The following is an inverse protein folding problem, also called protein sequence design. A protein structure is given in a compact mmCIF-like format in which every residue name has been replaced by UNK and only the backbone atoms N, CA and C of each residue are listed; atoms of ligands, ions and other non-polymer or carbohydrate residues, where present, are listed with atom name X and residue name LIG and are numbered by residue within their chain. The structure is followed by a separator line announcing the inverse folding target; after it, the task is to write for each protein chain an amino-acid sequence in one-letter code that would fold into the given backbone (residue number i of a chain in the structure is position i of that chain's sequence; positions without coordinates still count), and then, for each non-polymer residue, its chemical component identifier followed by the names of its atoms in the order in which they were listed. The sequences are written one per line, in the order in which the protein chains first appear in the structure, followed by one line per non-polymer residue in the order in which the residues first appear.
data_IF_247530206773
#
_entry.id   IF_247530206773
#
_cell.length_a   1.000
_cell.length_b   1.000
_cell.length_c   1.000
_cell.angle_alpha   90.00
_cell.angle_beta   90.00
_cell.angle_gamma   90.00
#
_symmetry.space_group_name_H-M   'P 1'
#
loop_
_entity.id
_entity.type
_entity.pdbx_description
1 polymer ?
#
# COMPACT_ATOMS: atom_id res chain seq x y z
N UNK A 1 17.50 2.99 16.40
CA UNK A 1 16.04 3.26 15.90
C UNK A 1 15.22 3.22 17.55
N UNK A 2 14.34 3.56 17.80
CA UNK A 2 13.69 3.50 18.67
C UNK A 2 13.14 1.93 19.66
N UNK A 3 13.10 0.56 19.10
CA UNK A 3 12.55 -0.25 19.84
C UNK A 3 13.76 -1.53 19.14
N UNK A 4 15.10 -1.14 18.59
CA UNK A 4 16.08 -2.39 18.45
C UNK A 4 15.75 -2.23 16.89
N UNK A 5 16.87 -2.88 16.10
CA UNK A 5 17.73 -3.47 15.12
C UNK A 5 16.47 -4.26 14.41
N UNK A 6 16.73 -4.90 12.92
CA UNK A 6 16.69 -6.31 12.23
C UNK A 6 16.81 -7.19 12.59
N UNK A 7 18.14 -7.65 13.26
CA UNK A 7 18.69 -8.48 14.21
C UNK A 7 17.93 -8.80 15.55
N UNK A 8 17.97 -7.38 16.46
CA UNK A 8 16.73 -8.11 17.64
C UNK A 8 15.53 -8.18 17.25
N UNK A 9 15.06 -8.37 15.90
CA UNK A 9 13.26 -8.27 15.84
C UNK A 9 13.58 -9.92 15.11
N UNK A 10 14.65 -10.26 14.19
CA UNK A 10 14.74 -11.59 14.16
C UNK A 10 14.81 -12.53 15.10
N UNK A 11 15.97 -12.47 16.17
CA UNK A 11 15.97 -12.90 17.95
C UNK A 11 14.96 -12.92 18.23
N UNK A 12 13.25 -12.06 18.37
CA UNK A 12 12.44 -12.02 18.65
C UNK A 12 11.58 -13.39 18.21
N UNK A 13 11.99 -13.36 16.26
CA UNK A 13 11.00 -14.10 16.08
C UNK A 13 11.13 -15.89 16.57
N UNK A 14 12.89 -15.88 16.32
CA UNK A 14 13.71 -17.19 16.90
C UNK A 14 12.70 -17.76 17.91
N UNK A 15 13.54 -16.37 19.00
CA UNK A 15 12.87 -17.05 20.78
C UNK A 15 11.63 -16.96 20.76
N UNK A 16 10.66 -16.33 19.98
CA UNK A 16 8.68 -17.00 20.04
C UNK A 16 8.78 -18.44 19.13
N UNK A 17 9.22 -18.49 18.17
CA UNK A 17 9.11 -19.89 17.90
C UNK A 17 9.68 -21.42 18.68
N UNK A 18 10.91 -21.40 19.26
CA UNK A 18 11.60 -21.48 20.26
C UNK A 18 10.28 -22.12 21.24
N UNK A 19 9.59 -21.09 21.45
CA UNK A 19 8.15 -21.28 22.08
C UNK A 19 6.93 -21.99 22.27
N UNK A 20 6.75 -22.13 20.86
CA UNK A 20 5.51 -22.64 19.85
C UNK A 20 4.39 -21.73 19.73
N UNK A 21 5.28 -20.34 19.67
CA UNK A 21 4.91 -19.20 19.48
C UNK A 21 4.88 -18.63 18.09
N UNK A 22 3.36 -18.07 17.24
CA UNK A 22 3.90 -17.37 16.14
C UNK A 22 3.56 -16.05 16.19
N UNK A 23 4.90 -15.46 15.44
CA UNK A 23 4.22 -13.67 15.41
C UNK A 23 3.81 -13.29 13.75
N UNK A 24 2.93 -12.45 13.90
CA UNK A 24 2.84 -11.98 12.92
C UNK A 24 2.42 -9.86 13.14
N UNK A 25 2.86 -9.23 11.96
CA UNK A 25 2.87 -7.94 12.15
C UNK A 25 2.18 -7.66 11.56
N UNK A 26 1.99 -5.98 12.10
CA UNK A 26 0.95 -5.04 11.43
C UNK A 26 1.16 -4.95 10.39
N UNK A 27 0.35 -4.32 9.25
CA UNK A 27 0.77 -4.13 7.94
C UNK A 27 -0.26 -2.78 7.67
N UNK A 28 0.25 -1.78 7.49
CA UNK A 28 -0.62 -0.88 7.40
C UNK A 28 -0.32 -0.38 5.51
N UNK A 29 -1.26 -1.16 4.49
CA UNK A 29 -1.35 -0.98 3.60
C UNK A 29 -1.80 0.08 2.71
N UNK A 30 -2.46 0.66 3.18
CA UNK A 30 -3.65 1.55 2.68
C UNK A 30 -2.95 3.04 2.42
N UNK A 31 -1.91 3.28 2.92
CA UNK A 31 -1.28 4.50 3.63
C UNK A 31 0.45 4.34 3.73
N UNK A 32 1.15 5.57 3.55
CA UNK A 32 2.48 5.96 3.79
C UNK A 32 2.13 7.28 4.62
N UNK A 33 2.87 7.66 5.26
CA UNK A 33 3.01 9.11 6.50
C UNK A 33 3.50 10.24 4.79
N UNK A 34 2.91 11.43 5.29
CA UNK A 34 3.54 12.26 4.14
C UNK A 34 5.04 12.81 4.09
N UNK A 35 5.82 12.51 5.41
CA UNK A 35 6.80 12.44 5.02
C UNK A 35 8.00 11.83 4.69
N UNK A 36 7.11 10.38 4.40
CA UNK A 36 7.78 8.72 3.64
C UNK A 36 8.24 9.92 2.33
N UNK A 37 9.87 9.25 1.99
CA UNK A 37 10.39 9.22 1.10
C UNK A 37 9.53 9.39 -0.71
N UNK A 38 8.56 7.62 0.10
CA UNK A 38 7.90 7.71 -1.34
C UNK A 38 6.96 8.56 -1.94
N UNK A 39 6.24 9.66 -1.04
CA UNK A 39 5.20 10.42 -1.13
C UNK A 39 6.19 11.51 -1.43
N UNK A 40 6.89 12.06 -0.94
CA UNK A 40 8.40 13.25 -0.98
C UNK A 40 8.67 13.24 -2.53
N UNK A 41 8.91 11.77 -2.97
CA UNK A 41 9.24 11.53 -4.42
C UNK A 41 7.91 11.62 -5.41
N UNK A 42 6.93 11.28 -5.22
CA UNK A 42 5.68 11.62 -5.88
C UNK A 42 5.23 12.67 -5.92
N UNK A 43 5.58 13.90 -5.49
CA UNK A 43 5.44 14.98 -5.23
C UNK A 43 6.23 15.71 -6.09
N UNK A 44 7.38 15.34 -6.88
CA UNK A 44 8.44 16.28 -7.40
C UNK A 44 7.35 16.82 -8.87
N UNK A 45 7.92 17.37 -9.48
CA UNK A 45 6.87 18.10 -10.35
C UNK A 45 7.51 17.23 -11.74
N UNK A 46 8.66 16.50 -12.28
CA UNK A 46 8.82 15.40 -12.82
C UNK A 46 8.28 14.03 -12.38
N UNK A 47 7.60 13.54 -13.75
CA UNK A 47 7.17 11.88 -13.34
C UNK A 47 8.31 10.89 -13.26
N UNK A 48 8.18 10.27 -12.00
CA UNK A 48 9.28 8.86 -11.44
C UNK A 48 8.36 8.06 -10.94
N UNK A 49 9.14 6.99 -10.69
CA UNK A 49 8.42 5.57 -10.27
C UNK A 49 7.04 5.96 -9.13
N UNK A 50 7.63 6.75 -8.01
CA UNK A 50 6.79 6.91 -7.02
C UNK A 50 5.42 7.55 -7.30
N UNK A 51 5.18 8.32 -8.86
CA UNK A 51 3.81 9.71 -9.25
C UNK A 51 2.62 8.63 -9.00
N UNK A 52 2.54 7.79 -9.66
CA UNK A 52 1.44 6.94 -9.99
C UNK A 52 1.57 5.86 -8.38
N UNK A 53 2.29 5.69 -7.69
CA UNK A 53 2.06 5.06 -6.07
C UNK A 53 1.15 5.70 -5.53
N UNK A 54 0.46 7.16 -5.82
CA UNK A 54 -0.65 7.49 -4.97
C UNK A 54 -1.17 8.31 -5.91
N UNK A 55 -2.75 8.67 -5.64
CA UNK A 55 -3.86 9.19 -6.47
C UNK A 55 -3.59 10.54 -6.42
N UNK A 56 -3.20 11.47 -7.19
CA UNK A 56 -3.44 12.59 -7.70
C UNK A 56 -4.09 12.75 -8.80
N UNK A 57 -4.75 14.00 -8.66
CA UNK A 57 -5.93 14.80 -9.62
C UNK A 57 -5.39 15.26 -11.00
N UNK A 58 -3.95 15.37 -10.75
CA UNK A 58 -2.89 16.22 -11.77
C UNK A 58 -3.16 17.32 -12.41
N UNK A 59 -4.54 17.52 -11.35
CA UNK A 59 -4.95 19.07 -12.04
C UNK A 59 -4.63 20.06 -10.85
N UNK A 60 -4.30 21.11 -10.55
CA UNK A 60 -4.12 22.04 -9.23
C UNK A 60 -5.66 22.90 -9.49
N UNK A 61 -6.26 22.89 -9.98
CA UNK A 61 -7.96 23.47 -9.76
C UNK A 61 -8.86 22.43 -9.33
N UNK A 62 -8.52 21.27 -8.93
CA UNK A 62 -9.19 20.40 -8.75
C UNK A 62 -8.90 19.92 -7.36
N UNK A 63 -9.75 20.07 -6.50
CA UNK A 63 -9.51 19.28 -5.10
C UNK A 63 -11.15 18.48 -4.70
N UNK A 64 -10.83 17.57 -5.33
CA UNK A 64 -12.57 16.66 -4.52
C UNK A 64 -12.35 16.20 -3.00
N UNK A 65 -13.73 16.08 -2.58
CA UNK A 65 -14.06 15.30 -1.62
C UNK A 65 -12.65 14.64 -1.16
N UNK A 66 -12.45 14.20 0.00
CA UNK A 66 -11.41 13.29 0.63
C UNK A 66 -9.91 13.46 -0.08
N UNK A 67 -10.02 14.65 -0.82
CA UNK A 67 -8.48 14.84 -1.42
C UNK A 67 -7.69 16.28 -0.58
N UNK A 68 -6.40 16.59 -0.55
CA UNK A 68 -5.57 17.61 -0.04
C UNK A 68 -4.90 18.09 -0.92
N UNK A 69 -5.05 19.41 -1.26
CA UNK A 69 -3.92 20.14 -2.14
C UNK A 69 -2.74 19.67 -1.85
N UNK A 70 -1.93 19.17 -3.14
CA UNK A 70 -0.16 19.15 -3.23
C UNK A 70 0.12 20.84 -3.03
N UNK A 71 2.00 20.49 -3.54
CA UNK A 71 2.65 22.00 -3.11
C UNK A 71 2.65 21.79 -4.73
N UNK A 72 2.82 20.86 -5.48
CA UNK A 72 3.23 21.32 -6.76
C UNK A 72 1.91 21.37 -7.96
N UNK A 73 1.93 22.54 -8.81
CA UNK A 73 0.63 22.42 -9.51
C UNK A 73 0.47 21.39 -10.41
N UNK A 74 1.24 20.50 -10.86
CA UNK A 74 1.64 19.58 -11.96
C UNK A 74 0.80 18.57 -10.85
N UNK A 75 1.14 17.88 -10.43
CA UNK A 75 0.50 16.73 -9.50
C UNK A 75 -1.46 16.62 -9.13
N UNK A 76 -1.77 18.42 -8.62
CA UNK A 76 -2.76 18.72 -8.32
C UNK A 76 -2.80 18.37 -6.54
N UNK A 77 -4.03 17.43 -6.44
CA UNK A 77 -4.42 17.13 -4.99
C UNK A 77 -4.18 15.73 -4.92
N UNK A 78 -3.72 15.50 -3.85
CA UNK A 78 -3.56 13.83 -3.13
C UNK A 78 -5.06 13.62 -2.62
N UNK A 79 -5.27 11.97 -2.88
CA UNK A 79 -6.01 11.37 -1.90
C UNK A 79 -5.25 11.23 -0.52
N UNK A 80 -6.20 11.50 0.62
CA UNK A 80 -5.88 11.20 1.74
C UNK A 80 -6.69 9.80 2.08
N UNK A 81 -5.74 8.76 3.60
CA UNK A 81 -6.99 7.62 3.67
C UNK A 81 -7.86 7.85 4.46
N UNK A 82 -7.23 8.35 5.71
CA UNK A 82 -7.88 8.77 6.85
C UNK A 82 -7.77 10.68 6.88
N UNK A 83 -6.30 10.47 7.82
CA UNK A 83 -6.10 11.71 7.46
C UNK A 83 -5.22 12.89 6.88
N UNK A 84 -5.18 13.95 6.58
CA UNK A 84 -4.19 14.82 5.53
C UNK A 84 -3.08 14.11 5.85
N UNK A 85 -2.00 13.81 6.79
CA UNK A 85 -0.57 13.22 6.66
C UNK A 85 -0.90 11.80 6.21
N UNK A 86 -2.19 11.01 6.21
CA UNK A 86 -1.99 9.96 5.28
C UNK A 86 -2.37 9.56 3.91
N UNK A 87 -0.97 10.28 3.09
CA UNK A 87 -1.36 10.01 1.73
C UNK A 87 -2.10 8.79 1.16
N UNK A 88 -2.87 8.34 0.52
CA UNK A 88 -3.00 7.14 0.26
C UNK A 88 -2.79 6.51 -1.06
N UNK A 89 -2.30 4.80 -0.76
CA UNK A 89 -1.42 4.24 -2.14
C UNK A 89 -2.63 4.05 -2.90
N UNK A 90 -2.00 4.09 -4.12
CA UNK A 90 -2.89 3.66 -5.34
C UNK A 90 -3.07 2.12 -5.58
N UNK A 91 -3.91 1.95 -5.32
CA UNK A 91 -4.42 -0.06 -5.45
C UNK A 91 -5.67 0.32 -6.61
N UNK A 92 -6.00 1.04 -7.12
CA UNK A 92 -7.20 1.31 -7.96
C UNK A 92 -8.09 1.69 -7.69
N UNK A 93 -8.89 1.92 -8.83
CA UNK A 93 -11.08 1.94 -8.60
C UNK A 93 -11.19 0.76 -8.95
N UNK A 94 -12.04 -0.09 -8.30
CA UNK A 94 -13.19 -1.02 -8.84
C UNK A 94 -13.94 -0.27 -10.21
N UNK A 95 -14.89 0.40 -9.98
CA UNK A 95 -15.80 1.22 -10.67
C UNK A 95 -15.03 2.55 -10.97
N UNK A 96 -13.78 2.82 -12.00
CA UNK A 96 -13.52 3.92 -11.96
C UNK A 96 -14.75 4.67 -12.88
N UNK A 97 -14.48 6.49 -12.48
CA UNK A 97 -15.86 7.46 -13.31
C UNK A 97 -14.87 7.74 -14.39
N UNK A 98 -15.05 7.62 -15.53
CA UNK A 98 -14.35 8.14 -16.84
C UNK A 98 -14.30 10.17 -16.90
N UNK A 99 -15.29 10.36 -16.01
CA UNK A 99 -14.99 11.58 -16.15
C UNK A 99 -13.49 12.25 -14.94
N UNK A 100 -13.34 11.62 -14.23
CA UNK A 100 -12.15 11.44 -13.26
C UNK A 100 -11.07 10.94 -13.56
N UNK A 101 -10.18 11.25 -14.10
CA UNK A 101 -8.74 10.99 -15.00
C UNK A 101 -7.61 10.31 -14.05
N UNK A 102 -8.01 10.59 -12.34
CA UNK A 102 -7.11 9.79 -11.50
C UNK A 102 -7.60 8.72 -10.84
N UNK A 103 -8.72 8.36 -11.44
CA UNK A 103 -9.56 7.27 -11.21
C UNK A 103 -8.67 5.64 -12.23
N UNK A 104 -7.74 5.42 -11.62
CA UNK A 104 -6.99 4.67 -12.56
C UNK A 104 -7.80 3.15 -11.97
N UNK A 105 -8.43 2.06 -13.16
CA UNK A 105 -8.58 0.93 -13.08
C UNK A 105 -7.79 -0.04 -12.38
N UNK A 106 -7.75 -0.87 -11.67
CA UNK A 106 -7.25 -1.88 -11.00
C UNK A 106 -5.87 -2.76 -11.71
N UNK A 107 -6.22 -2.85 -12.98
CA UNK A 107 -5.07 -3.32 -13.99
C UNK A 107 -4.20 -2.26 -14.30
N UNK A 108 -4.31 -1.00 -14.16
CA UNK A 108 -3.52 0.10 -14.86
C UNK A 108 -2.11 -0.24 -14.13
N UNK A 109 -0.52 0.51 -14.92
CA UNK A 109 0.18 0.19 -14.18
C UNK A 109 0.31 0.45 -12.83
N UNK A 110 0.03 1.98 -12.54
CA UNK A 110 0.07 2.49 -11.05
C UNK A 110 -0.09 1.30 -10.05
N UNK A 111 -1.27 1.07 -10.20
CA UNK A 111 -1.78 0.15 -9.24
C UNK A 111 -1.10 -1.05 -9.67
N UNK A 112 -1.16 -1.60 -10.34
CA UNK A 112 -0.25 -2.83 -10.48
C UNK A 112 1.20 -3.33 -10.19
N UNK A 113 1.92 -1.57 -10.02
CA UNK A 113 3.13 -1.68 -9.26
C UNK A 113 2.69 -1.27 -7.70
N UNK A 114 2.05 -0.60 -7.07
CA UNK A 114 1.85 -0.62 -5.83
C UNK A 114 1.62 -1.73 -5.22
N UNK A 115 0.67 -2.97 -5.66
CA UNK A 115 0.47 -3.89 -5.60
C UNK A 115 2.05 -4.96 -5.30
N UNK A 116 2.55 -5.30 -6.69
CA UNK A 116 3.62 -5.94 -6.40
C UNK A 116 4.98 -5.34 -5.48
N UNK A 117 5.50 -3.98 -5.62
CA UNK A 117 5.86 -3.41 -3.99
C UNK A 117 5.03 -3.90 -2.68
N UNK A 118 4.02 -4.21 -2.63
CA UNK A 118 3.14 -4.30 -1.04
C UNK A 118 3.61 -5.83 -1.33
N UNK A 119 3.47 -6.75 -2.35
CA UNK A 119 3.55 -8.27 -2.18
C UNK A 119 5.51 -8.18 -1.54
N UNK A 120 6.52 -7.27 -2.10
CA UNK A 120 8.19 -7.28 -2.13
C UNK A 120 8.04 -6.74 -0.14
N UNK A 121 7.40 -5.85 -0.04
CA UNK A 121 7.46 -5.61 1.65
C UNK A 121 7.06 -7.02 2.44
N UNK A 122 6.34 -7.72 1.89
CA UNK A 122 5.47 -8.60 2.93
C UNK A 122 6.92 -9.64 2.45
N UNK A 123 7.23 -10.21 1.60
CA UNK A 123 8.20 -11.08 1.17
C UNK A 123 9.53 -10.84 2.22
N UNK A 124 10.08 -9.26 2.22
CA UNK A 124 11.00 -9.19 3.19
C UNK A 124 11.12 -9.28 4.68
N UNK A 125 9.90 -8.94 5.20
CA UNK A 125 9.43 -9.73 6.27
C UNK A 125 9.37 -10.98 6.66
N UNK A 126 8.25 -12.12 5.71
CA UNK A 126 8.26 -13.37 5.36
C UNK A 126 9.78 -13.92 5.90
N UNK A 127 10.74 -13.40 4.61
CA UNK A 127 12.52 -13.57 5.00
C UNK A 127 12.71 -13.60 6.30
N UNK A 128 12.60 -12.35 6.69
CA UNK A 128 13.43 -12.55 7.92
C UNK A 128 12.36 -13.09 9.30
N UNK A 129 11.46 -13.85 8.85
CA UNK A 129 11.32 -14.80 10.12
C UNK A 129 9.29 -14.62 10.33
N UNK A 130 8.98 -13.75 10.07
CA UNK A 130 7.39 -13.21 10.96
C UNK A 130 7.11 -14.42 10.13
N UNK A 131 5.46 -14.84 10.60
CA UNK A 131 4.58 -16.35 10.56
C UNK A 131 3.28 -15.70 9.36
N UNK A 132 3.13 -14.38 9.59
CA UNK A 132 2.37 -13.56 8.81
C UNK A 132 1.99 -11.82 8.86
N UNK A 133 0.50 -11.74 9.28
CA UNK A 133 0.75 -10.21 9.03
C UNK A 133 -1.17 -10.54 9.48
N UNK A 134 -1.22 -9.07 10.34
CA UNK A 134 -2.94 -8.24 10.68
C UNK A 134 -2.59 -6.97 9.72
N UNK A 135 -3.52 -7.23 8.82
CA UNK A 135 -3.43 -5.79 7.37
C UNK A 135 -4.62 -4.97 8.03
N UNK A 136 -4.43 -3.72 8.35
CA UNK A 136 -4.73 -2.51 8.74
C UNK A 136 -6.09 -2.51 7.70
N UNK A 137 -7.42 -1.94 7.83
CA UNK A 137 -8.36 -1.56 6.75
C UNK A 137 -8.08 -2.21 5.54
N UNK A 138 -7.99 -3.67 5.30
CA UNK A 138 -7.48 -4.48 4.50
C UNK A 138 -9.35 -4.54 3.27
N UNK A 139 -9.80 -3.95 3.45
CA UNK A 139 -11.66 -3.87 2.65
C UNK A 139 -11.26 -2.85 1.67
N UNK A 140 -10.65 -1.73 2.32
CA UNK A 140 -10.74 -0.25 2.03
C UNK A 140 -9.15 0.04 0.50
N UNK A 141 -8.64 -0.91 0.44
CA UNK A 141 -7.69 -0.65 -0.42
C UNK A 141 -7.53 -0.26 -1.95
N UNK A 142 -8.28 -1.08 -2.48
CA UNK A 142 -9.53 -0.71 -4.02
C UNK A 142 -10.31 0.40 -3.75
N UNK A 143 -10.27 1.19 -4.16
CA UNK A 143 -11.28 2.52 -4.40
C UNK A 143 -12.33 2.42 -5.15
N UNK A 144 -13.99 2.78 -4.45
CA UNK A 144 -15.32 2.74 -5.47
C UNK A 144 -15.53 1.28 -5.93
N UNK A 145 -15.14 0.62 -4.95
CA UNK A 145 -15.62 -0.97 -5.00
C UNK A 145 -16.46 -1.87 -3.97
N UNK A 146 -17.83 -1.37 -4.27
CA UNK A 146 -18.73 -1.92 -3.75
C UNK A 146 -19.39 -3.18 -3.30
N UNK A 147 -18.64 -4.23 -4.41
CA UNK A 147 -19.14 -5.25 -4.14
C UNK A 147 -17.59 -6.23 -3.88
N UNK A 148 -16.33 -5.56 -3.57
CA UNK A 148 -15.08 -6.03 -3.14
C UNK A 148 -14.49 -6.59 -4.13
N UNK A 149 -15.08 -7.00 -5.44
CA UNK A 149 -14.31 -7.43 -5.94
C UNK A 149 -12.85 -7.63 -6.66
N UNK A 150 -12.46 -6.06 -6.80
CA UNK A 150 -11.44 -5.44 -6.68
C UNK A 150 -10.52 -5.42 -5.51
N UNK A 151 -10.74 -5.73 -4.56
CA UNK A 151 -10.12 -6.09 -3.04
C UNK A 151 -10.15 -7.72 -3.24
N UNK A 152 -11.05 -8.17 -3.31
CA UNK A 152 -10.88 -9.83 -3.26
C UNK A 152 -9.77 -10.84 -4.59
N UNK A 153 -9.51 -9.87 -5.28
CA UNK A 153 -9.09 -10.39 -6.50
C UNK A 153 -7.64 -9.76 -6.03
N UNK A 154 -7.29 -8.20 -5.76
CA UNK A 154 -6.28 -8.25 -4.83
C UNK A 154 -5.34 -8.99 -3.83
N UNK A 155 -6.45 -9.25 -2.62
CA UNK A 155 -5.72 -10.13 -1.77
C UNK A 155 -5.36 -12.04 -2.50
N UNK A 156 -6.68 -12.22 -3.06
CA UNK A 156 -6.41 -13.43 -3.67
C UNK A 156 -4.99 -13.83 -4.55
N UNK A 157 -4.47 -12.71 -5.18
CA UNK A 157 -3.28 -12.66 -5.84
C UNK A 157 -2.11 -12.96 -4.75
N UNK A 158 -2.04 -12.18 -3.62
CA UNK A 158 -1.09 -12.33 -3.01
C UNK A 158 -1.11 -13.14 -2.31
N UNK A 159 -2.15 -13.81 -1.68
CA UNK A 159 -2.43 -15.28 -1.61
C UNK A 159 -1.68 -16.35 -2.34
N UNK A 160 -2.34 -16.41 -3.37
CA UNK A 160 -1.57 -17.41 -4.22
C UNK A 160 0.27 -16.91 -3.95
N UNK A 161 0.77 -15.82 -4.69
CA UNK A 161 2.37 -15.84 -4.17
C UNK A 161 2.97 -16.42 -3.40
N UNK A 162 1.90 -16.05 -1.67
CA UNK A 162 2.66 -16.58 -0.73
C UNK A 162 2.45 -18.24 -0.39
N UNK A 163 1.31 -18.99 -1.09
CA UNK A 163 0.98 -19.94 -1.20
C UNK A 163 2.31 -20.95 -2.01
N UNK A 164 2.30 -20.26 -2.86
CA UNK A 164 3.49 -20.66 -4.34
C UNK A 164 5.05 -20.69 -3.18
N UNK A 165 5.54 -19.71 -2.85
CA UNK A 165 6.40 -19.66 -1.66
C UNK A 165 6.49 -20.88 -0.55
N UNK A 166 5.51 -20.73 -0.22
CA UNK A 166 5.29 -21.52 1.45
C UNK A 166 4.44 -22.70 1.69
N UNK A 167 4.02 -23.44 0.73
CA UNK A 167 3.56 -24.79 0.39
C UNK A 167 2.81 -25.12 1.93
N UNK A 168 3.48 -25.53 2.49
CA UNK A 168 3.51 -26.15 4.19
C UNK A 168 2.83 -25.51 5.07
N UNK A 169 2.92 -23.64 4.35
CA UNK A 169 2.02 -22.83 5.49
C UNK A 169 2.68 -22.65 6.43
N UNK A 170 3.18 -21.50 6.51
CA UNK A 170 3.59 -20.68 7.95
C UNK A 170 2.40 -20.50 8.84
#
# INVERSE_FOLDING_TARGET
PRYGTNDDLRRLFDEAHQRGMRVVLDLVAGHSSDQSPWFKYSQKRERNAYTDRYIWTNDSTVCPDRFVKGDFKRNGSYRKNYFECQPALNYGYGNPDPNNPWEQPVSAPGPTATRLELIHIMDYWMQMGCDGFRVDMAGSLVKNDPDLSGTTALWHSIRTHFQELYPEGR
#
